data_IF_895113290195
#
_entry.id   IF_895113290195
#
_cell.length_a   1.000
_cell.length_b   1.000
_cell.length_c   1.000
_cell.angle_alpha   90.00
_cell.angle_beta   90.00
_cell.angle_gamma   90.00
#
_symmetry.space_group_name_H-M   'P 1'
#
loop_
_entity.id
_entity.type
_entity.pdbx_description
1 polymer ?
#
# COMPACT_ATOMS: atom_id res chain seq x y z
N UNK A 1 92.04 -18.07 30.26
CA UNK A 1 91.24 -16.61 29.55
C UNK A 1 90.99 -16.27 28.20
N UNK A 2 89.43 -16.78 27.95
CA UNK A 2 88.81 -16.19 26.39
C UNK A 2 87.56 -15.80 26.85
N UNK A 3 86.75 -14.86 26.57
CA UNK A 3 85.70 -14.61 27.35
C UNK A 3 84.47 -15.08 26.40
N UNK A 4 83.24 -16.08 26.85
CA UNK A 4 82.50 -16.97 25.98
C UNK A 4 81.11 -15.13 26.28
N UNK A 5 81.30 -14.85 24.87
CA UNK A 5 80.17 -14.22 24.56
C UNK A 5 78.91 -14.80 24.76
N UNK A 6 78.40 -14.27 25.66
CA UNK A 6 76.46 -14.52 25.89
C UNK A 6 75.91 -13.25 24.64
N UNK A 7 75.42 -13.41 23.43
CA UNK A 7 74.97 -13.22 22.52
C UNK A 7 73.43 -12.70 23.33
N UNK A 8 73.36 -11.63 24.23
CA UNK A 8 72.01 -11.25 25.07
C UNK A 8 70.90 -11.03 23.41
N UNK A 9 70.40 -12.21 22.71
CA UNK A 9 69.08 -11.73 22.57
C UNK A 9 67.71 -10.40 22.97
N UNK A 10 67.86 -9.58 22.60
CA UNK A 10 66.82 -8.58 23.22
C UNK A 10 65.42 -9.38 22.74
N UNK A 11 64.24 -9.13 23.89
CA UNK A 11 63.46 -9.56 23.39
C UNK A 11 62.33 -8.77 22.56
N UNK A 12 62.03 -9.83 21.08
CA UNK A 12 61.51 -9.31 20.21
C UNK A 12 60.26 -8.46 20.50
N UNK A 13 60.19 -7.27 20.55
CA UNK A 13 59.29 -6.00 20.72
C UNK A 13 57.54 -7.18 20.07
N UNK A 14 57.20 -7.53 20.83
CA UNK A 14 55.89 -8.19 20.32
C UNK A 14 55.45 -6.72 19.84
N UNK A 15 54.78 -7.03 18.65
CA UNK A 15 54.24 -5.43 18.09
C UNK A 15 52.78 -6.08 18.24
N UNK A 16 52.28 -5.05 19.46
CA UNK A 16 50.81 -5.41 20.15
C UNK A 16 50.05 -5.05 18.61
N UNK A 17 49.62 -6.15 17.58
CA UNK A 17 48.79 -6.07 16.57
C UNK A 17 47.45 -5.69 17.31
N UNK A 18 46.93 -4.83 16.88
CA UNK A 18 45.99 -3.72 17.47
C UNK A 18 44.43 -4.63 17.44
N UNK A 19 44.84 -5.30 18.80
CA UNK A 19 43.66 -5.99 19.20
C UNK A 19 42.12 -5.52 19.41
N UNK A 20 42.46 -4.25 19.76
CA UNK A 20 41.17 -3.24 20.40
C UNK A 20 40.43 -2.49 18.89
N UNK A 21 41.20 -2.25 17.96
CA UNK A 21 40.82 -1.45 16.85
C UNK A 21 39.55 -2.52 16.20
N UNK A 22 39.40 -3.55 15.73
CA UNK A 22 38.47 -4.48 15.25
C UNK A 22 37.16 -4.68 16.20
N UNK A 23 37.68 -5.38 17.30
CA UNK A 23 36.46 -5.32 18.08
C UNK A 23 35.74 -3.80 18.63
N UNK A 24 36.39 -3.01 18.47
CA UNK A 24 35.11 -1.68 19.49
C UNK A 24 34.91 -1.38 17.26
N UNK A 25 35.52 -1.40 16.22
CA UNK A 25 34.62 -1.23 14.97
C UNK A 25 33.83 -2.04 14.91
N UNK A 26 33.50 -3.34 15.54
CA UNK A 26 32.71 -4.45 15.80
C UNK A 26 31.62 -3.76 16.39
N UNK A 27 31.67 -3.62 17.33
CA UNK A 27 31.01 -2.92 18.58
C UNK A 27 30.32 -1.83 18.22
N UNK A 28 30.87 -0.45 17.20
CA UNK A 28 30.21 0.44 16.50
C UNK A 28 29.12 -0.21 15.52
N UNK A 29 29.77 -0.95 14.42
CA UNK A 29 29.07 -1.47 13.58
C UNK A 29 27.59 -2.38 14.20
N UNK A 30 28.04 -2.87 15.22
CA UNK A 30 26.76 -3.55 15.64
C UNK A 30 25.38 -2.47 15.88
N UNK A 31 26.12 -1.86 16.85
CA UNK A 31 24.85 -0.67 17.75
C UNK A 31 24.59 0.39 16.30
N UNK A 32 25.36 0.65 15.19
CA UNK A 32 24.60 1.05 13.98
C UNK A 32 23.41 0.16 13.52
N UNK A 33 23.83 -1.27 13.21
CA UNK A 33 23.20 -2.28 12.88
C UNK A 33 22.22 -2.56 13.54
N UNK A 34 22.21 -2.60 14.58
CA UNK A 34 20.72 -2.83 15.42
C UNK A 34 19.97 -1.47 15.58
N UNK A 35 20.41 -0.19 15.47
CA UNK A 35 19.88 0.85 14.95
C UNK A 35 19.14 1.03 13.75
N UNK A 36 19.78 0.61 12.73
CA UNK A 36 18.92 0.80 11.33
C UNK A 36 18.10 -0.27 11.38
N UNK A 37 18.11 -1.59 12.27
CA UNK A 37 17.30 -2.84 12.64
C UNK A 37 15.91 -2.11 13.03
N UNK A 38 15.86 -1.46 13.74
CA UNK A 38 15.02 -0.98 14.69
C UNK A 38 14.22 0.00 14.06
N UNK A 39 15.20 1.05 13.26
CA UNK A 39 14.21 1.98 12.30
C UNK A 39 13.23 0.92 11.34
N UNK A 40 14.18 0.49 10.64
CA UNK A 40 13.67 -0.50 9.24
C UNK A 40 12.11 -1.42 10.15
N UNK A 41 11.98 -1.95 10.83
CA UNK A 41 11.46 -2.30 12.03
C UNK A 41 10.04 -1.16 11.97
N UNK A 42 10.46 0.09 12.23
CA UNK A 42 9.09 1.10 12.81
C UNK A 42 8.92 1.65 11.31
N UNK A 43 9.32 1.82 10.44
CA UNK A 43 8.87 2.14 9.06
C UNK A 43 8.54 1.33 8.51
N UNK A 44 8.27 0.01 8.28
CA UNK A 44 7.49 -1.24 7.93
C UNK A 44 6.17 -0.99 8.91
N UNK A 45 5.98 -0.78 10.62
CA UNK A 45 4.61 -0.66 11.01
C UNK A 45 4.29 0.63 10.61
N UNK A 46 4.80 1.61 10.07
CA UNK A 46 4.17 2.56 9.96
C UNK A 46 3.56 2.96 8.71
N UNK A 47 4.07 2.02 7.91
CA UNK A 47 3.79 1.49 6.73
C UNK A 47 2.38 1.15 6.58
N UNK A 48 2.41 0.01 6.91
CA UNK A 48 1.10 -0.74 7.55
C UNK A 48 -0.33 -0.03 7.74
N UNK A 49 0.07 0.90 8.78
CA UNK A 49 -0.66 2.05 9.61
C UNK A 49 -1.25 2.66 8.11
N UNK A 50 -0.20 3.06 7.81
CA UNK A 50 -0.87 3.92 6.32
C UNK A 50 -1.73 3.05 5.31
N UNK A 51 -0.87 2.48 5.32
CA UNK A 51 -1.80 1.23 4.13
C UNK A 51 -3.33 1.08 4.53
N UNK A 52 -3.36 0.72 5.64
CA UNK A 52 -5.22 0.40 6.16
C UNK A 52 -5.67 1.74 6.73
N UNK A 53 -5.02 3.17 6.50
CA UNK A 53 -5.63 4.72 6.88
C UNK A 53 -6.52 4.96 5.23
N UNK A 54 -5.20 4.35 4.56
CA UNK A 54 -5.56 4.75 2.77
C UNK A 54 -7.08 3.74 2.19
N UNK A 55 -6.49 2.27 2.67
CA UNK A 55 -7.74 1.39 2.46
C UNK A 55 -8.90 2.46 2.84
N UNK A 56 -9.09 3.04 4.12
CA UNK A 56 -9.90 3.04 5.12
C UNK A 56 -11.00 4.39 4.64
N UNK A 57 -9.89 5.35 3.72
CA UNK A 57 -10.31 6.74 3.45
C UNK A 57 -10.52 6.57 2.10
N UNK A 58 -10.39 5.49 1.14
CA UNK A 58 -10.71 4.96 -0.54
C UNK A 58 -12.35 4.69 0.07
N UNK A 59 -12.45 4.20 0.51
CA UNK A 59 -14.02 3.07 1.10
C UNK A 59 -14.84 4.08 1.67
N UNK A 60 -14.28 5.47 2.22
CA UNK A 60 -14.94 6.42 2.65
C UNK A 60 -15.67 7.34 1.70
N UNK A 61 -14.52 7.99 0.52
CA UNK A 61 -14.69 7.60 -0.90
C UNK A 61 -15.78 7.40 -1.46
N UNK A 62 -15.25 5.92 -1.65
CA UNK A 62 -16.30 5.44 -2.57
C UNK A 62 -17.97 5.22 -1.55
N UNK A 63 -17.96 5.46 -0.11
CA UNK A 63 -19.28 6.18 0.49
C UNK A 63 -19.84 7.23 -0.05
N UNK A 64 -19.09 8.26 -0.28
CA UNK A 64 -19.22 9.40 -0.29
C UNK A 64 -20.05 9.65 -1.92
N UNK A 65 -19.46 9.15 -2.31
CA UNK A 65 -19.57 8.95 -4.44
C UNK A 65 -20.99 8.45 -3.95
N UNK A 66 -21.13 7.28 -3.96
CA UNK A 66 -22.72 6.49 -4.02
C UNK A 66 -23.92 7.32 -3.08
N UNK A 67 -23.66 7.99 -1.92
CA UNK A 67 -24.43 9.27 -1.12
C UNK A 67 -25.06 10.08 -2.39
N UNK A 68 -23.97 10.92 -2.82
CA UNK A 68 -23.97 12.12 -3.95
C UNK A 68 -24.52 11.26 -5.07
N UNK A 69 -24.55 9.89 -5.73
CA UNK A 69 -25.11 9.67 -6.67
C UNK A 69 -26.86 9.22 -6.50
N UNK A 70 -27.25 8.75 -4.78
CA UNK A 70 -28.20 8.70 -4.79
C UNK A 70 -29.36 10.23 -4.37
N UNK A 71 -28.54 11.19 -3.96
CA UNK A 71 -28.83 12.62 -3.96
C UNK A 71 -29.43 13.33 -5.41
N UNK A 72 -28.10 13.00 -6.26
CA UNK A 72 -28.10 13.37 -7.78
C UNK A 72 -30.06 12.72 -8.39
N UNK A 73 -30.18 11.21 -7.92
CA UNK A 73 -30.63 10.66 -8.62
C UNK A 73 -32.45 10.85 -7.62
N UNK A 74 -32.51 11.55 -6.70
CA UNK A 74 -33.20 11.59 -5.63
C UNK A 74 -34.69 12.79 -5.98
N UNK A 75 -35.40 12.41 -6.25
CA UNK A 75 -37.05 12.86 -6.79
C UNK A 75 -37.39 14.24 -6.11
N UNK A 76 -36.66 14.49 -5.28
CA UNK A 76 -36.75 16.07 -4.36
C UNK A 76 -35.65 16.97 -5.10
N UNK A 77 -35.07 16.50 -5.43
CA UNK A 77 -33.73 17.32 -6.38
C UNK A 77 -34.72 17.72 -7.71
N UNK A 78 -34.71 19.55 -8.10
CA UNK A 78 -35.14 19.35 -9.38
C UNK A 78 -34.42 19.12 -10.42
N UNK A 79 -35.32 18.86 -11.80
CA UNK A 79 -34.38 18.42 -12.45
C UNK A 79 -33.03 19.21 -13.59
N UNK A 80 -33.09 20.57 -13.25
CA UNK A 80 -32.12 21.66 -13.63
C UNK A 80 -30.67 21.59 -12.93
N UNK A 81 -30.90 20.63 -11.68
CA UNK A 81 -29.65 20.72 -10.68
C UNK A 81 -29.13 19.16 -10.83
N UNK A 82 -29.66 18.34 -11.50
CA UNK A 82 -29.54 16.88 -11.51
C UNK A 82 -28.50 16.85 -12.93
N UNK A 83 -26.98 16.39 -12.67
CA UNK A 83 -26.64 16.15 -13.70
C UNK A 83 -26.59 14.80 -14.38
N UNK A 84 -26.18 14.60 -15.42
CA UNK A 84 -26.31 13.66 -16.37
C UNK A 84 -24.67 12.83 -16.01
N UNK A 85 -24.76 12.02 -15.22
CA UNK A 85 -22.88 11.31 -14.85
C UNK A 85 -23.20 9.94 -15.26
N UNK A 86 -23.84 9.52 -16.73
CA UNK A 86 -23.49 8.40 -17.41
C UNK A 86 -22.68 8.97 -18.61
N UNK A 87 -21.24 7.48 -18.79
CA UNK A 87 -20.92 7.51 -19.68
C UNK A 87 -21.38 6.74 -21.42
N UNK A 88 -20.59 7.63 -22.23
CA UNK A 88 -21.60 7.23 -23.80
C UNK A 88 -20.45 5.73 -23.91
N UNK A 89 -21.51 4.53 -23.67
CA UNK A 89 -20.91 2.63 -24.16
C UNK A 89 -19.95 2.97 -24.91
N UNK A 90 -18.83 1.94 -24.32
CA UNK A 90 -18.01 1.74 -25.31
C UNK A 90 -18.56 0.98 -26.24
N UNK A 91 -17.44 1.20 -27.94
CA UNK A 91 -17.84 0.64 -28.78
C UNK A 91 -17.18 -0.93 -28.57
N UNK A 92 -16.65 -1.32 -28.14
CA UNK A 92 -16.35 -2.54 -27.12
C UNK A 92 -17.02 -3.85 -26.62
N UNK A 93 -17.56 -4.67 -27.65
CA UNK A 93 -19.14 -5.49 -27.09
C UNK A 93 -18.60 -6.29 -25.82
N UNK A 94 -17.22 -6.07 -25.42
CA UNK A 94 -17.08 -7.24 -24.19
C UNK A 94 -16.45 -6.19 -23.02
N UNK A 95 -16.65 -4.60 -23.32
CA UNK A 95 -16.27 -4.16 -22.50
C UNK A 95 -17.27 -3.95 -21.50
N UNK A 96 -17.12 -4.07 -19.95
CA UNK A 96 -18.46 -4.23 -18.90
C UNK A 96 -18.51 -3.15 -18.92
N UNK A 97 -19.90 -2.87 -19.35
CA UNK A 97 -20.82 -1.61 -19.46
C UNK A 97 -21.58 -1.46 -18.17
N UNK A 98 -21.50 -0.63 -17.33
CA UNK A 98 -22.75 0.37 -16.11
C UNK A 98 -24.25 0.13 -16.45
N UNK A 99 -25.16 -0.43 -15.65
CA UNK A 99 -26.07 -0.19 -15.85
C UNK A 99 -26.63 1.43 -16.34
N UNK A 100 -26.16 1.77 -15.23
CA UNK A 100 -26.56 3.75 -15.43
C UNK A 100 -25.95 4.37 -17.43
N UNK A 101 -25.15 3.36 -17.97
CA UNK A 101 -24.31 3.83 -18.88
C UNK A 101 -25.32 3.80 -19.76
N UNK A 102 -25.75 1.74 -19.82
CA UNK A 102 -26.81 1.55 -20.55
C UNK A 102 -27.59 1.91 -21.08
N UNK A 103 -28.64 3.14 -20.05
CA UNK A 103 -29.65 3.76 -19.96
C UNK A 103 -29.57 5.47 -20.63
N UNK A 104 -27.93 5.32 -20.70
CA UNK A 104 -27.54 6.91 -20.92
C UNK A 104 -28.48 7.67 -21.91
N UNK A 105 -29.01 7.16 -23.22
CA UNK A 105 -30.28 7.45 -24.24
C UNK A 105 -31.02 8.00 -23.55
N UNK A 106 -32.03 7.46 -22.51
CA UNK A 106 -32.93 7.84 -21.83
C UNK A 106 -32.42 8.65 -20.31
N UNK A 107 -31.46 8.73 -19.67
CA UNK A 107 -30.83 10.01 -19.11
C UNK A 107 -30.69 11.30 -19.65
N UNK A 108 -30.35 11.18 -21.24
CA UNK A 108 -30.03 12.63 -21.93
C UNK A 108 -31.00 13.17 -22.43
N UNK A 109 -32.21 12.67 -22.17
CA UNK A 109 -33.30 13.74 -22.31
C UNK A 109 -34.08 14.60 -20.71
N UNK A 110 -33.72 14.20 -19.84
CA UNK A 110 -33.80 14.26 -18.96
C UNK A 110 -33.27 15.33 -17.73
N UNK A 111 -31.75 15.07 -18.04
CA UNK A 111 -31.19 16.06 -17.35
C UNK A 111 -30.74 17.17 -18.22
N UNK A 112 -30.55 18.73 -17.54
CA UNK A 112 -30.67 19.97 -18.04
C UNK A 112 -28.67 20.12 -18.22
N UNK A 113 -28.18 19.04 -17.52
CA UNK A 113 -26.37 19.71 -17.07
C UNK A 113 -25.92 18.17 -17.61
N UNK A 114 -25.17 18.26 -18.22
CA UNK A 114 -23.70 17.14 -18.62
C UNK A 114 -22.79 17.20 -17.76
N UNK A 115 -21.99 15.79 -17.46
CA UNK A 115 -20.56 15.84 -16.63
C UNK A 115 -19.56 16.62 -17.93
N UNK A 116 -19.67 16.19 -19.14
CA UNK A 116 -18.60 16.52 -19.86
C UNK A 116 -18.81 17.96 -20.12
N UNK A 117 -20.03 18.92 -20.04
CA UNK A 117 -20.11 20.18 -19.82
C UNK A 117 -19.49 20.93 -18.34
N UNK A 118 -19.78 19.90 -17.97
CA UNK A 118 -18.95 20.64 -16.01
C UNK A 118 -17.62 20.47 -16.07
N UNK A 119 -16.87 19.49 -16.71
CA UNK A 119 -15.76 18.96 -16.92
C UNK A 119 -15.28 20.24 -17.17
N UNK A 120 -15.67 20.78 -18.69
CA UNK A 120 -15.27 22.16 -19.09
C UNK A 120 -15.36 23.46 -18.64
N UNK A 121 -16.61 23.44 -18.00
CA UNK A 121 -17.12 25.15 -17.40
C UNK A 121 -16.19 25.26 -15.96
N UNK A 122 -15.92 23.71 -15.09
CA UNK A 122 -15.38 24.01 -13.79
C UNK A 122 -13.98 23.73 -13.84
N UNK A 123 -13.09 24.72 -13.21
CA UNK A 123 -11.48 24.56 -13.15
C UNK A 123 -11.11 23.36 -12.48
N UNK A 124 -10.53 22.19 -13.09
CA UNK A 124 -10.31 21.13 -12.59
C UNK A 124 -8.77 20.80 -12.90
N UNK A 125 -7.97 20.07 -12.11
CA UNK A 125 -6.58 19.74 -12.41
C UNK A 125 -6.60 18.47 -13.17
N UNK A 126 -6.29 18.41 -14.74
CA UNK A 126 -6.35 17.19 -15.34
C UNK A 126 -5.36 16.15 -14.81
N UNK A 127 -5.12 15.00 -15.17
CA UNK A 127 -4.22 14.15 -15.23
C UNK A 127 -2.32 14.59 -15.70
N UNK A 128 -2.96 15.22 -17.15
CA UNK A 128 -2.02 15.52 -17.65
C UNK A 128 -1.48 16.92 -16.87
N UNK A 129 -1.97 17.94 -16.54
CA UNK A 129 -1.17 19.10 -15.61
C UNK A 129 -0.84 18.08 -14.35
N UNK A 130 -1.28 17.36 -13.72
CA UNK A 130 -0.99 16.52 -12.31
C UNK A 130 0.53 15.96 -12.54
N UNK A 131 0.87 15.05 -13.63
CA UNK A 131 1.76 14.50 -14.05
C UNK A 131 3.02 15.27 -14.26
N UNK A 132 2.89 16.71 -14.53
CA UNK A 132 4.05 17.77 -14.96
C UNK A 132 4.31 18.40 -13.34
N UNK A 133 3.10 18.44 -12.64
CA UNK A 133 3.00 19.42 -11.35
C UNK A 133 3.55 18.91 -10.19
N UNK A 134 3.02 17.54 -10.33
CA UNK A 134 2.85 16.56 -9.30
C UNK A 134 3.74 15.03 -9.59
N UNK A 135 4.86 15.12 -9.81
CA UNK A 135 5.31 13.70 -10.01
C UNK A 135 5.71 12.37 -9.67
N UNK A 136 5.85 12.34 -8.25
CA UNK A 136 5.63 11.76 -6.84
C UNK A 136 4.44 11.43 -6.62
N UNK A 137 3.14 12.40 -6.58
CA UNK A 137 2.05 11.71 -6.31
C UNK A 137 1.62 10.89 -7.44
N UNK A 138 1.86 10.91 -8.20
CA UNK A 138 1.54 10.14 -9.60
C UNK A 138 2.06 8.55 -10.06
N UNK A 139 3.17 8.81 -9.32
CA UNK A 139 4.21 7.32 -8.65
C UNK A 139 3.78 6.80 -8.12
N UNK A 140 2.89 7.04 -6.85
CA UNK A 140 2.34 6.59 -6.13
C UNK A 140 0.94 5.99 -6.97
N UNK A 141 0.46 6.50 -7.42
CA UNK A 141 -0.62 5.86 -8.61
C UNK A 141 -0.52 4.55 -9.33
N UNK A 142 1.08 4.42 -9.98
CA UNK A 142 1.12 3.12 -10.81
C UNK A 142 1.30 2.35 -10.15
N UNK A 143 1.38 1.51 -10.74
CA UNK A 143 1.27 -0.26 -10.05
C UNK A 143 2.59 -0.29 -10.02
N UNK A 144 2.98 -0.74 -8.65
CA UNK A 144 4.58 -1.33 -8.56
C UNK A 144 4.88 -2.33 -9.19
N UNK A 145 6.31 -2.85 -9.56
CA UNK A 145 6.76 -3.35 -10.37
C UNK A 145 6.98 -5.16 -9.33
N UNK A 146 5.83 -5.83 -9.50
CA UNK A 146 5.47 -7.45 -9.39
C UNK A 146 4.34 -6.93 -8.87
N UNK A 147 3.48 -5.85 -8.36
CA UNK A 147 2.07 -5.82 -7.79
C UNK A 147 1.33 -5.75 -9.00
N UNK A 148 0.05 -6.07 -8.86
CA UNK A 148 -1.35 -6.40 -9.57
C UNK A 148 -1.94 -5.14 -10.24
N UNK A 149 -2.09 -4.40 -8.80
CA UNK A 149 -2.90 -2.80 -8.49
C UNK A 149 -2.03 -1.99 -7.54
N UNK A 150 -2.21 -0.41 -7.76
CA UNK A 150 -1.65 0.43 -7.01
C UNK A 150 -1.91 0.17 -5.29
N UNK A 151 -0.95 0.66 -4.39
CA UNK A 151 -1.37 0.39 -2.96
C UNK A 151 -2.55 0.94 -2.57
N UNK A 152 -2.50 2.25 -3.08
CA UNK A 152 -4.43 2.92 -3.23
C UNK A 152 -5.35 2.42 -3.38
N UNK A 153 -5.30 1.51 -4.22
CA UNK A 153 -6.46 0.59 -5.11
C UNK A 153 -7.16 -0.54 -4.17
N UNK A 154 -8.86 0.05 -3.95
CA UNK A 154 -9.38 -1.12 -3.06
C UNK A 154 -9.43 -2.21 -4.51
N UNK A 155 -9.28 -3.37 -3.68
CA UNK A 155 -9.19 -4.37 -4.50
C UNK A 155 -10.54 -5.42 -4.26
N UNK A 156 -11.13 -6.27 -4.61
CA UNK A 156 -12.44 -7.16 -4.29
C UNK A 156 -12.50 -7.59 -3.47
N UNK A 157 -11.14 -8.31 -2.55
CA UNK A 157 -10.92 -8.49 -1.69
C UNK A 157 -10.84 -7.37 -0.55
N UNK A 158 -10.54 -6.68 -0.93
CA UNK A 158 -10.73 -5.25 0.31
C UNK A 158 -12.32 -5.14 0.61
N UNK A 159 -12.72 -4.91 -0.14
CA UNK A 159 -14.20 -4.21 -0.01
C UNK A 159 -15.03 -5.54 0.23
N UNK A 160 -14.75 -7.26 -0.09
CA UNK A 160 -15.45 -7.96 0.66
C UNK A 160 -15.33 -7.97 2.06
N UNK A 161 -13.84 -7.74 2.77
CA UNK A 161 -12.89 -7.46 3.91
C UNK A 161 -14.32 -6.98 4.56
N UNK A 162 -14.32 -5.52 3.70
CA UNK A 162 -15.08 -4.25 4.51
C UNK A 162 -16.92 -4.48 4.61
N UNK A 163 -17.20 -5.09 3.62
CA UNK A 163 -18.56 -5.52 3.97
C UNK A 163 -18.53 -6.77 4.83
N UNK A 164 -17.47 -7.69 5.30
CA UNK A 164 -17.89 -8.67 6.29
C UNK A 164 -17.28 -7.76 7.45
N UNK A 165 -16.97 -6.88 7.85
CA UNK A 165 -16.42 -5.77 8.79
C UNK A 165 -17.91 -4.43 9.65
N UNK A 166 -18.81 -4.31 8.20
CA UNK A 166 -19.70 -3.76 8.47
C UNK A 166 -21.38 -4.96 8.86
N UNK A 167 -20.94 -5.97 8.05
CA UNK A 167 -22.04 -7.36 8.61
C UNK A 167 -21.81 -7.53 9.99
N UNK A 168 -21.01 -7.82 10.70
CA UNK A 168 -20.78 -7.72 12.02
C UNK A 168 -20.51 -6.82 12.77
N UNK A 169 -21.22 -5.70 12.61
CA UNK A 169 -20.73 -4.36 13.38
C UNK A 169 -22.42 -4.37 13.38
N UNK A 170 -23.03 -4.75 12.99
CA UNK A 170 -24.78 -4.86 12.38
C UNK A 170 -25.48 -5.91 12.97
N UNK A 171 -24.77 -6.79 13.84
CA UNK A 171 -25.03 -7.71 14.99
C UNK A 171 -26.30 -8.56 14.26
N UNK A 172 -26.23 -9.00 13.16
CA UNK A 172 -26.59 -9.83 12.71
C UNK A 172 -27.24 -11.38 13.15
N UNK A 173 -27.75 -12.12 13.63
CA UNK A 173 -28.25 -13.26 14.56
C UNK A 173 -27.78 -14.02 13.64
N UNK A 174 -28.18 -13.49 11.76
CA UNK A 174 -27.66 -14.51 11.20
C UNK A 174 -26.32 -14.19 10.52
N UNK A 175 -25.36 -15.45 10.54
CA UNK A 175 -23.88 -15.43 9.93
C UNK A 175 -24.05 -15.20 8.46
N UNK A 176 -24.19 -14.39 7.59
CA UNK A 176 -23.68 -14.44 6.14
C UNK A 176 -22.91 -15.33 5.80
N UNK A 177 -23.26 -16.04 4.37
CA UNK A 177 -21.91 -16.73 3.97
C UNK A 177 -20.75 -15.32 3.23
N UNK A 178 -19.81 -15.41 3.81
CA UNK A 178 -18.74 -14.16 3.29
C UNK A 178 -17.55 -14.89 2.72
N UNK A 179 -17.39 -14.21 1.30
CA UNK A 179 -15.83 -14.22 0.59
C UNK A 179 -14.57 -13.75 0.98
N UNK A 180 -14.93 -12.40 2.62
CA UNK A 180 -13.67 -12.18 2.67
C UNK A 180 -13.06 -12.69 3.18
N UNK A 181 -11.26 -12.52 2.65
CA UNK A 181 -10.42 -13.63 3.29
C UNK A 181 -10.05 -13.74 5.19
N UNK A 182 -10.58 -12.29 5.51
CA UNK A 182 -10.22 -12.14 7.00
C UNK A 182 -11.94 -12.82 7.67
N UNK A 183 -12.79 -13.42 6.84
CA UNK A 183 -13.70 -14.28 7.68
C UNK A 183 -12.81 -15.96 7.51
N UNK A 184 -11.90 -16.35 6.20
CA UNK A 184 -11.18 -17.45 6.35
C UNK A 184 -9.65 -17.24 6.72
N UNK A 185 -9.18 -17.09 7.96
CA UNK A 185 -7.79 -16.86 8.42
C UNK A 185 -7.17 -17.75 7.51
N UNK A 186 -7.77 -19.31 7.87
CA UNK A 186 -6.99 -20.92 7.42
C UNK A 186 -6.69 -21.08 5.99
N UNK A 187 -7.62 -20.34 5.51
CA UNK A 187 -7.71 -20.35 3.96
C UNK A 187 -6.14 -20.03 3.19
N UNK A 188 -5.66 -18.48 3.81
CA UNK A 188 -4.49 -18.16 3.09
C UNK A 188 -3.74 -18.66 4.35
N UNK A 189 -2.57 -19.29 4.15
CA UNK A 189 -1.40 -19.62 4.83
C UNK A 189 -1.16 -17.89 5.87
N UNK A 190 -1.06 -18.38 7.19
CA UNK A 190 -1.23 -17.40 8.25
C UNK A 190 0.54 -16.70 7.88
N UNK A 191 0.79 -16.06 7.38
CA UNK A 191 2.01 -14.98 7.24
C UNK A 191 2.45 -14.65 8.12
N UNK A 192 3.17 -15.30 9.35
CA UNK A 192 4.05 -14.47 10.23
C UNK A 192 4.29 -13.11 10.40
N UNK A 193 4.18 -11.85 11.43
CA UNK A 193 4.18 -10.83 10.57
C UNK A 193 5.86 -10.27 10.13
N UNK A 194 6.52 -11.58 10.66
CA UNK A 194 8.19 -10.96 10.69
C UNK A 194 8.09 -11.71 8.97
N UNK A 195 7.29 -12.71 8.70
CA UNK A 195 7.17 -13.14 6.92
C UNK A 195 6.87 -12.09 6.35
N UNK A 196 5.88 -11.42 6.78
CA UNK A 196 5.61 -9.84 5.68
C UNK A 196 6.39 -9.44 5.57
N UNK A 197 7.16 -8.58 6.33
CA UNK A 197 8.23 -7.59 6.15
C UNK A 197 9.92 -8.33 6.09
N UNK A 198 9.98 -8.03 4.61
CA UNK A 198 10.46 -8.23 3.62
C UNK A 198 12.39 -7.95 3.81
N UNK A 199 12.11 -7.06 4.55
CA UNK A 199 13.80 -6.37 5.83
C UNK A 199 14.05 -7.11 6.62
N UNK A 200 12.85 -7.86 7.03
CA UNK A 200 12.78 -8.17 8.43
C UNK A 200 14.64 -9.29 8.72
N UNK A 201 15.06 -9.09 9.85
CA UNK A 201 16.62 -9.87 9.95
C UNK A 201 15.88 -11.41 9.33
N UNK A 202 15.06 -12.23 9.68
CA UNK A 202 14.92 -13.41 9.54
C UNK A 202 14.66 -13.63 7.80
N UNK A 203 13.74 -12.57 6.84
CA UNK A 203 13.91 -12.54 5.62
C UNK A 203 14.74 -12.72 4.83
N UNK A 204 15.78 -11.59 5.48
CA UNK A 204 17.16 -11.24 4.97
C UNK A 204 18.12 -12.57 5.23
N UNK A 205 18.05 -12.84 6.38
CA UNK A 205 19.12 -14.50 6.17
C UNK A 205 18.28 -15.28 5.35
N UNK A 206 17.33 -15.43 5.65
CA UNK A 206 16.50 -16.53 4.57
C UNK A 206 16.89 -16.60 3.29
N UNK A 207 16.82 -15.49 2.61
CA UNK A 207 17.10 -14.96 1.40
C UNK A 207 18.87 -14.84 1.17
N UNK A 208 19.70 -14.39 1.96
CA UNK A 208 20.99 -14.74 1.58
C UNK A 208 21.69 -15.41 2.49
N UNK A 209 21.43 -16.32 3.32
CA UNK A 209 22.18 -17.00 3.98
C UNK A 209 21.53 -18.38 4.22
N UNK A 210 20.55 -19.11 3.44
CA UNK A 210 19.39 -20.19 3.75
C UNK A 210 20.00 -21.03 4.38
N UNK A 211 21.70 -21.37 4.53
CA UNK A 211 21.97 -22.80 5.65
C UNK A 211 21.74 -22.45 6.78
N UNK A 212 21.12 -21.45 7.29
CA UNK A 212 21.16 -21.47 8.91
C UNK A 212 19.82 -21.76 9.48
N UNK A 213 18.61 -22.67 8.22
CA UNK A 213 17.11 -22.55 8.59
C UNK A 213 17.41 -24.02 8.29
#
# INVERSE_FOLDING_TARGET
>A
MEEVQFKVERPTERKTVGYKSWKKKYRKMRIQFDSKMHHGEELHKQEAKTATTVKRLAVENDRLLDILLDINNSAQIPLDKRIDVALPPSDDAKAPTLAIDRDHASTKAAALKKLEELLTSVPHTSYAAAKGARASLIEDLTVPDGESHPASFLTADDVDDYIFSVDNSLNTDAHLPTLAPRAHPNSHLASHPHLKNPTSVTNWLRKHAPKIF
#
